data_IF_663417200653
#
_entry.id   IF_663417200653
#
_cell.length_a   1.000
_cell.length_b   1.000
_cell.length_c   1.000
_cell.angle_alpha   90.00
_cell.angle_beta   90.00
_cell.angle_gamma   90.00
#
_symmetry.space_group_name_H-M   'P 1'
#
loop_
_entity.id
_entity.type
_entity.pdbx_description
1 polymer ?
#
# COMPACT_ATOMS: atom_id res chain seq x y z
N UNK A 1 -3.65 10.90 -17.33
CA UNK A 1 -3.78 10.19 -16.08
C UNK A 1 -2.32 9.20 -16.05
N UNK A 2 -1.58 9.35 -14.58
CA UNK A 2 -0.95 7.90 -14.01
C UNK A 2 -1.27 7.22 -13.02
N UNK A 3 -0.75 5.88 -12.76
CA UNK A 3 -1.27 5.54 -12.12
C UNK A 3 0.18 4.63 -11.46
N UNK A 4 0.79 4.50 -10.21
CA UNK A 4 1.67 3.66 -9.69
C UNK A 4 1.24 2.36 -8.74
N UNK A 5 1.51 1.21 -8.73
CA UNK A 5 1.22 0.09 -8.10
C UNK A 5 2.29 0.00 -7.37
N UNK A 6 2.18 -0.07 -5.83
CA UNK A 6 3.20 -0.18 -5.13
C UNK A 6 2.86 -1.88 -4.67
N UNK A 7 4.35 -2.70 -4.54
CA UNK A 7 4.34 -3.43 -3.93
C UNK A 7 5.58 -3.01 -2.17
N UNK A 8 5.06 -3.94 -1.33
CA UNK A 8 6.05 -3.42 -0.29
C UNK A 8 6.77 -5.31 -0.04
N UNK A 9 8.21 -5.13 0.07
CA UNK A 9 9.07 -6.21 0.47
C UNK A 9 8.36 -6.78 1.62
N UNK A 10 8.06 -7.89 2.10
CA UNK A 10 7.12 -8.52 3.17
C UNK A 10 6.95 -7.35 4.12
N UNK A 11 5.74 -6.84 3.59
CA UNK A 11 5.23 -5.66 4.65
C UNK A 11 4.60 -6.26 5.78
N UNK A 12 4.45 -7.39 6.10
CA UNK A 12 3.57 -7.91 6.62
C UNK A 12 4.65 -8.56 8.19
N UNK A 13 6.06 -8.61 7.23
CA UNK A 13 7.37 -9.53 8.04
C UNK A 13 7.77 -8.32 9.10
N UNK A 14 8.36 -7.10 8.11
CA UNK A 14 8.73 -6.12 8.09
C UNK A 14 8.78 -5.12 9.58
N UNK A 15 6.83 -5.05 9.70
CA UNK A 15 6.66 -3.93 10.54
C UNK A 15 7.34 -4.35 12.01
N UNK A 16 7.48 -3.07 12.39
CA UNK A 16 8.32 -2.88 13.86
C UNK A 16 7.34 -2.65 15.07
N UNK A 17 7.18 -3.74 16.26
CA UNK A 17 6.15 -3.37 17.07
C UNK A 17 6.48 -2.60 17.75
N UNK A 18 7.78 -1.64 18.05
CA UNK A 18 7.65 -0.45 18.75
C UNK A 18 6.82 1.03 18.04
N UNK A 19 7.03 0.86 16.69
CA UNK A 19 6.49 1.88 15.74
C UNK A 19 5.62 1.73 15.78
N UNK A 20 4.75 0.51 15.49
CA UNK A 20 3.65 0.29 15.90
C UNK A 20 2.64 0.63 16.87
N UNK A 21 3.45 0.06 17.63
CA UNK A 21 2.25 0.87 18.73
C UNK A 21 2.26 2.46 19.30
N UNK A 22 3.72 2.78 18.67
CA UNK A 22 3.24 4.47 18.90
C UNK A 22 2.59 5.15 17.51
N UNK A 23 2.32 4.68 16.23
CA UNK A 23 1.36 4.44 14.89
C UNK A 23 0.20 4.88 15.84
N UNK A 24 0.09 3.62 16.37
CA UNK A 24 -1.60 3.50 17.08
C UNK A 24 -2.28 4.54 18.15
N UNK A 25 -0.89 5.34 18.66
CA UNK A 25 -1.41 6.04 19.88
C UNK A 25 -1.86 7.48 19.16
N UNK A 26 -0.43 7.80 17.92
CA UNK A 26 -0.78 8.77 17.18
C UNK A 26 -2.38 8.99 16.49
N UNK A 27 -2.57 8.04 16.28
CA UNK A 27 -3.65 7.86 15.19
C UNK A 27 -5.06 7.76 15.89
N UNK A 28 -5.06 8.06 17.32
CA UNK A 28 -5.89 8.00 18.28
C UNK A 28 -6.49 6.97 18.91
N UNK A 29 -6.14 5.25 18.80
CA UNK A 29 -6.27 4.38 19.11
C UNK A 29 -6.11 4.37 20.93
N UNK A 30 -6.88 3.88 21.79
CA UNK A 30 -6.95 4.41 23.25
C UNK A 30 -6.41 3.41 23.82
N UNK A 31 -5.66 4.03 24.57
CA UNK A 31 -4.52 3.25 25.13
C UNK A 31 -4.59 1.62 25.89
N UNK A 32 -5.49 1.56 26.62
CA UNK A 32 -6.06 -0.21 26.55
C UNK A 32 -6.48 -0.68 25.64
N UNK A 33 -6.36 -0.39 24.53
CA UNK A 33 -6.52 -1.09 23.44
C UNK A 33 -5.47 -1.21 22.70
N UNK A 34 -4.51 -0.10 22.62
CA UNK A 34 -2.79 -0.67 22.09
C UNK A 34 -2.45 -1.83 23.09
N UNK A 35 -2.53 -1.26 24.87
CA UNK A 35 -1.91 -2.17 25.93
C UNK A 35 -2.46 -3.82 25.82
N UNK A 36 -3.67 -3.92 24.98
CA UNK A 36 -4.46 -5.56 24.51
C UNK A 36 -3.49 -5.76 23.47
N UNK A 37 -3.47 -5.24 22.31
CA UNK A 37 -2.45 -5.72 21.07
C UNK A 37 -1.02 -5.87 21.54
N UNK A 38 -0.87 -4.61 22.06
CA UNK A 38 0.99 -4.82 22.52
C UNK A 38 0.92 -6.65 23.81
N UNK A 39 0.21 -7.03 24.46
CA UNK A 39 -0.19 -8.14 25.23
C UNK A 39 -0.21 -9.28 24.22
N UNK A 40 -1.12 -8.80 23.12
CA UNK A 40 -1.20 -9.94 22.19
C UNK A 40 0.27 -11.06 21.72
N UNK A 41 1.43 -9.62 21.39
CA UNK A 41 2.11 -9.39 20.28
C UNK A 41 3.22 -10.14 21.80
N UNK A 42 3.06 -9.91 22.82
CA UNK A 42 4.66 -9.81 23.72
C UNK A 42 4.41 -11.61 24.01
N UNK A 43 5.91 -12.30 23.95
CA UNK A 43 6.56 -13.32 23.98
C UNK A 43 6.28 -14.39 22.57
N UNK A 44 5.55 -13.62 21.54
CA UNK A 44 5.13 -14.83 20.63
C UNK A 44 6.16 -15.45 20.34
N UNK A 45 6.40 -16.18 20.31
CA UNK A 45 7.01 -18.00 19.49
C UNK A 45 6.82 -18.29 18.65
N UNK A 46 7.64 -18.88 17.83
CA UNK A 46 7.11 -19.43 16.03
C UNK A 46 8.64 -20.73 16.26
N UNK A 47 8.03 -21.57 15.50
CA UNK A 47 8.78 -22.23 14.84
C UNK A 47 8.58 -22.74 13.43
N UNK A 48 9.77 -23.23 12.51
CA UNK A 48 9.21 -23.48 11.33
C UNK A 48 9.73 -24.84 10.87
N UNK A 49 8.53 -25.33 10.29
CA UNK A 49 8.53 -26.85 9.74
C UNK A 49 9.49 -26.96 8.06
N UNK A 50 10.06 -27.40 8.28
CA UNK A 50 11.07 -28.05 7.43
C UNK A 50 10.78 -29.61 6.79
N UNK A 51 11.45 -29.56 5.31
CA UNK A 51 11.88 -31.19 5.17
C UNK A 51 12.22 -32.18 6.01
N UNK A 52 13.40 -31.31 7.21
CA UNK A 52 13.98 -32.64 7.54
C UNK A 52 13.40 -32.19 9.37
N UNK A 53 12.07 -31.61 9.65
CA UNK A 53 11.57 -31.64 10.78
C UNK A 53 11.13 -30.37 10.96
N UNK A 54 11.13 -29.85 12.77
CA UNK A 54 11.14 -28.71 13.18
C UNK A 54 12.39 -28.23 13.80
N UNK A 55 12.32 -26.60 13.56
CA UNK A 55 13.49 -25.97 13.92
C UNK A 55 13.19 -25.77 16.10
N UNK A 56 13.98 -25.28 16.53
CA UNK A 56 13.70 -25.05 17.48
C UNK A 56 12.46 -23.65 17.86
N UNK A 57 12.28 -23.57 18.56
CA UNK A 57 11.24 -22.23 18.79
C UNK A 57 11.78 -20.91 18.98
N UNK A 58 11.62 -19.59 18.18
CA UNK A 58 12.32 -18.09 18.42
C UNK A 58 11.38 -17.61 18.64
N UNK A 59 11.50 -16.62 19.31
CA UNK A 59 10.84 -15.11 19.45
C UNK A 59 10.05 -14.81 18.29
N UNK A 60 9.02 -13.94 18.09
CA UNK A 60 9.14 -13.26 16.97
C UNK A 60 9.18 -11.37 17.53
N UNK A 61 10.08 -10.93 17.13
CA UNK A 61 10.38 -10.09 17.65
C UNK A 61 10.05 -8.45 16.64
N UNK A 62 9.48 -8.92 15.29
CA UNK A 62 8.85 -8.08 14.07
C UNK A 62 7.79 -8.80 13.87
N UNK A 63 6.79 -8.20 12.87
CA UNK A 63 6.11 -8.70 11.93
C UNK A 63 4.72 -8.13 12.48
N UNK A 64 3.44 -8.84 11.91
CA UNK A 64 2.32 -9.06 12.06
C UNK A 64 1.74 -10.30 11.67
N UNK A 65 1.02 -11.30 12.62
CA UNK A 65 0.64 -12.43 12.22
C UNK A 65 -0.45 -12.74 10.93
N UNK A 66 0.44 -12.94 9.92
CA UNK A 66 -0.84 -13.48 8.61
C UNK A 66 -1.53 -14.47 9.22
N UNK A 67 -2.96 -14.50 8.28
CA UNK A 67 -3.93 -15.25 8.60
C UNK A 67 -5.24 -14.43 10.15
N UNK A 68 -4.27 -13.95 11.13
CA UNK A 68 -5.26 -13.07 12.14
C UNK A 68 -5.92 -12.50 11.64
N UNK A 69 -7.17 -11.96 12.17
CA UNK A 69 -7.90 -11.24 11.80
C UNK A 69 -8.01 -9.83 12.12
N UNK A 70 -7.03 -9.67 13.28
CA UNK A 70 -6.53 -8.64 13.11
C UNK A 70 -5.48 -7.70 12.17
N UNK A 71 -5.00 -8.48 11.73
CA UNK A 71 -4.09 -7.71 10.25
C UNK A 71 -4.31 -6.66 9.55
N UNK A 72 -5.25 -6.80 8.84
CA UNK A 72 -5.64 -5.96 8.15
C UNK A 72 -6.08 -4.62 8.39
N UNK A 73 -6.32 -4.56 9.42
CA UNK A 73 -6.26 -2.86 10.56
C UNK A 73 -5.59 -2.83 10.98
N UNK A 74 -4.53 -3.72 11.31
CA UNK A 74 -3.23 -2.89 11.71
C UNK A 74 -2.70 -2.49 10.75
N UNK A 75 -2.29 -2.90 9.86
CA UNK A 75 -1.78 -2.73 8.66
C UNK A 75 -2.13 -1.24 8.33
N UNK A 76 -3.54 -1.55 7.56
CA UNK A 76 -4.30 -0.07 7.11
C UNK A 76 -4.01 1.17 8.14
N UNK A 77 -3.64 1.29 8.97
CA UNK A 77 -2.91 2.51 10.65
C UNK A 77 -1.56 2.40 10.29
N UNK A 78 -0.83 1.82 9.88
CA UNK A 78 0.44 1.59 9.31
C UNK A 78 0.53 2.55 8.42
N UNK A 79 -0.15 1.93 6.98
CA UNK A 79 -0.89 2.39 5.71
C UNK A 79 -1.18 4.18 6.37
N UNK A 80 -1.99 4.25 6.62
CA UNK A 80 -2.67 5.74 6.71
C UNK A 80 -1.51 6.30 7.69
N UNK A 81 -0.64 6.17 8.64
CA UNK A 81 0.63 7.06 8.85
C UNK A 81 0.84 7.52 8.05
N UNK A 82 2.01 6.49 7.33
CA UNK A 82 2.66 6.63 6.19
C UNK A 82 1.96 7.55 5.23
N UNK A 83 0.74 7.52 4.68
CA UNK A 83 0.15 8.89 3.72
C UNK A 83 0.25 9.88 4.44
N UNK A 84 -0.57 10.05 5.65
CA UNK A 84 -0.60 11.43 6.26
C UNK A 84 0.52 11.89 6.55
N UNK A 85 1.82 11.35 6.60
CA UNK A 85 3.16 12.02 7.05
C UNK A 85 3.67 12.22 5.81
N UNK A 86 3.57 11.62 5.04
CA UNK A 86 3.89 11.97 3.42
C UNK A 86 3.02 13.54 3.03
N UNK A 87 1.80 13.78 3.26
CA UNK A 87 0.87 14.90 3.02
C UNK A 87 0.04 14.61 2.06
N UNK A 88 -0.24 12.94 1.53
CA UNK A 88 -1.22 13.20 0.70
C UNK A 88 -3.08 13.55 0.56
N UNK A 89 -2.92 13.81 2.16
CA UNK A 89 -4.57 14.30 2.03
C UNK A 89 -4.65 15.68 1.79
N UNK A 90 -3.45 16.62 1.86
CA UNK A 90 -2.87 18.30 1.51
C UNK A 90 -2.85 18.17 0.32
N UNK A 91 -2.22 16.96 -0.30
CA UNK A 91 -1.95 17.47 -1.81
C UNK A 91 -2.78 17.43 -2.80
N UNK A 92 -2.96 18.77 -3.78
CA UNK A 92 -3.69 18.99 -4.67
C UNK A 92 -3.84 17.65 -6.18
N UNK A 93 -1.97 17.66 -5.85
CA UNK A 93 -2.10 16.21 -6.74
C UNK A 93 -3.01 15.02 -6.86
N UNK A 94 -3.29 13.96 -8.04
CA UNK A 94 -4.02 13.16 -7.70
C UNK A 94 -5.21 13.60 -9.25
N UNK A 95 -6.20 12.71 -8.81
CA UNK A 95 -7.10 12.93 -10.23
C UNK A 95 -8.77 13.26 -9.20
N UNK A 96 -9.23 13.76 -9.80
CA UNK A 96 -10.31 14.79 -9.84
C UNK A 96 -11.61 13.91 -10.03
N UNK A 97 -12.38 12.98 -9.27
CA UNK A 97 -13.61 12.53 -9.15
C UNK A 97 -14.67 13.01 -8.93
N UNK A 98 -15.74 13.04 -9.30
CA UNK A 98 -17.29 13.55 -8.57
C UNK A 98 -16.86 15.04 -7.86
N UNK A 99 -15.91 15.65 -8.00
CA UNK A 99 -15.75 17.17 -7.33
C UNK A 99 -14.63 16.24 -6.01
N UNK A 100 -14.11 15.39 -5.77
CA UNK A 100 -13.15 15.09 -4.39
C UNK A 100 -12.13 14.66 -5.64
N UNK A 101 -10.77 15.11 -5.03
CA UNK A 101 -9.51 14.61 -5.21
C UNK A 101 -9.00 13.45 -4.66
N UNK A 102 -8.42 13.07 -5.36
CA UNK A 102 -8.02 11.05 -5.15
C UNK A 102 -6.91 10.81 -5.63
N UNK A 103 -6.01 10.83 -4.54
CA UNK A 103 -4.40 10.54 -4.93
C UNK A 103 -4.19 9.16 -4.72
N UNK A 104 -4.90 8.44 -4.12
CA UNK A 104 -4.44 6.93 -3.50
C UNK A 104 -5.63 6.36 -3.64
N UNK A 105 -5.39 4.85 -3.50
CA UNK A 105 -6.31 3.96 -2.66
C UNK A 105 -5.32 2.79 -2.24
N UNK A 106 -6.10 2.14 -1.22
CA UNK A 106 -5.14 1.14 -0.24
C UNK A 106 -6.44 0.21 -0.15
N UNK A 107 -5.56 -1.25 -0.17
CA UNK A 107 -6.38 -2.03 0.21
C UNK A 107 -5.13 -3.36 0.92
N UNK A 108 -5.24 -3.30 2.42
CA UNK A 108 -3.95 -4.27 2.74
C UNK A 108 -2.71 -3.72 2.60
N UNK A 109 -1.73 -4.41 2.04
CA UNK A 109 -0.55 -3.94 1.73
C UNK A 109 -0.54 -3.28 0.33
N UNK A 110 -1.49 -3.63 -0.69
CA UNK A 110 -1.17 -3.11 -1.80
C UNK A 110 -1.67 -1.72 -1.45
N UNK A 111 -0.65 -0.55 -2.21
CA UNK A 111 -1.01 0.79 -2.60
C UNK A 111 -1.15 0.60 -4.01
N UNK A 112 -2.06 2.46 -4.19
CA UNK A 112 -1.71 2.53 -5.56
C UNK A 112 -2.33 4.07 -5.77
N UNK A 113 -1.09 4.80 -6.11
CA UNK A 113 -0.78 6.54 -6.38
C UNK A 113 -1.67 6.57 -7.56
N UNK A 114 -2.05 7.91 -7.70
CA UNK A 114 -2.36 8.45 -8.74
C UNK A 114 -1.93 9.57 -8.80
N UNK A 115 -2.35 10.08 -9.99
CA UNK A 115 -1.61 11.78 -10.88
C UNK A 115 -2.62 11.94 -12.01
N UNK A 116 -2.17 13.46 -12.40
CA UNK A 116 -3.06 13.77 -13.81
C UNK A 116 -1.53 14.39 -15.02
N UNK A 117 -0.40 14.00 -14.17
CA UNK A 117 0.50 14.16 -14.79
C UNK A 117 2.09 13.41 -14.16
N UNK A 118 3.30 12.93 -14.80
CA UNK A 118 4.32 12.17 -14.54
C UNK A 118 4.59 12.65 -12.91
N UNK A 119 5.05 14.25 -13.23
CA UNK A 119 5.73 14.60 -12.15
C UNK A 119 5.23 15.04 -10.87
N UNK A 120 3.81 14.57 -10.27
CA UNK A 120 3.01 14.93 -9.45
C UNK A 120 3.44 13.50 -9.43
N UNK A 121 3.20 12.29 -9.73
CA UNK A 121 2.87 10.80 -9.02
C UNK A 121 4.60 10.44 -8.93
N UNK A 122 5.49 11.15 -9.42
CA UNK A 122 7.14 10.99 -8.88
C UNK A 122 6.91 12.05 -7.69
N UNK A 123 6.62 12.59 -7.43
CA UNK A 123 6.75 13.72 -6.39
C UNK A 123 5.83 12.99 -5.19
N UNK A 124 4.72 12.48 -5.31
CA UNK A 124 4.15 11.55 -4.18
C UNK A 124 4.84 9.91 -3.89
N UNK A 125 5.60 9.44 -4.96
CA UNK A 125 6.29 8.44 -4.88
C UNK A 125 7.09 8.76 -4.11
N UNK A 126 8.05 9.37 -4.23
CA UNK A 126 9.60 10.07 -3.60
C UNK A 126 8.68 9.92 -2.18
N UNK A 127 7.56 11.32 -1.80
CA UNK A 127 7.25 11.16 -0.29
C UNK A 127 6.57 9.77 0.85
N UNK A 128 6.04 9.14 -0.15
CA UNK A 128 5.41 7.76 0.52
C UNK A 128 7.00 6.92 0.30
N UNK A 129 7.74 7.00 -0.45
CA UNK A 129 9.26 6.09 0.07
C UNK A 129 9.77 6.58 0.87
N UNK A 130 10.15 7.69 1.68
CA UNK A 130 10.84 8.96 2.09
C UNK A 130 10.25 8.55 3.73
N UNK A 131 8.77 8.15 4.01
CA UNK A 131 7.86 7.92 5.12
C UNK A 131 8.02 6.79 5.19
N UNK A 132 7.81 5.70 4.10
CA UNK A 132 7.63 4.48 4.94
C UNK A 132 9.13 3.81 5.21
N UNK A 133 10.28 3.83 4.71
CA UNK A 133 11.93 4.14 5.14
C UNK A 133 11.98 4.37 6.64
N UNK A 134 11.36 5.87 7.26
CA UNK A 134 11.14 6.08 8.70
C UNK A 134 10.66 4.96 9.37
N UNK A 135 9.64 4.24 8.73
CA UNK A 135 8.82 3.64 9.73
C UNK A 135 9.54 2.17 9.39
N UNK A 136 10.78 2.21 8.51
CA UNK A 136 10.97 0.36 8.16
C UNK A 136 10.39 -0.07 7.41
N UNK A 137 9.39 0.03 6.61
CA UNK A 137 9.18 -0.92 5.40
C UNK A 137 9.62 0.29 4.26
N UNK A 138 10.02 -1.24 3.32
CA UNK A 138 10.84 -0.90 2.17
C UNK A 138 9.83 -1.27 0.92
N UNK A 139 9.90 -0.59 -0.04
CA UNK A 139 9.16 -0.58 -1.39
C UNK A 139 9.90 -1.56 -2.23
N UNK A 140 8.90 -2.16 -2.82
CA UNK A 140 9.92 -3.18 -3.89
C UNK A 140 9.66 -2.33 -5.28
N UNK A 141 10.55 -1.98 -6.02
CA UNK A 141 10.50 -1.19 -6.91
C UNK A 141 10.68 -2.13 -8.23
N UNK A 142 11.32 -3.34 -8.31
CA UNK A 142 11.65 -4.02 -9.21
C UNK A 142 9.80 -4.95 -9.80
N UNK A 143 9.14 -4.85 -8.56
CA UNK A 143 7.36 -5.22 -8.84
C UNK A 143 6.63 -3.45 -8.61
N UNK A 144 7.39 -2.88 -8.64
CA UNK A 144 5.78 -1.93 -8.77
C UNK A 144 5.83 -1.41 -10.43
N UNK A 145 4.73 -1.23 -10.19
CA UNK A 145 3.98 -0.82 -12.32
C UNK A 145 3.62 0.58 -12.16
N UNK A 146 3.85 1.36 -13.42
CA UNK A 146 3.59 2.08 -13.78
C UNK A 146 2.37 1.97 -14.46
N UNK A 147 1.40 2.63 -14.86
CA UNK A 147 0.03 2.31 -16.16
C UNK A 147 0.33 3.82 -16.46
N UNK A 148 -0.02 4.37 -17.51
CA UNK A 148 -0.18 5.49 -18.08
C UNK A 148 -1.30 5.93 -19.03
N UNK A 149 -1.71 6.94 -19.21
CA UNK A 149 -2.90 6.81 -20.47
C UNK A 149 -1.66 7.89 -21.77
N UNK A 150 -0.41 7.85 -21.44
CA UNK A 150 0.30 8.25 -22.23
C UNK A 150 1.24 7.50 -22.78
N UNK A 151 2.25 8.18 -23.62
CA UNK A 151 3.64 7.22 -24.18
C UNK A 151 4.18 7.95 -22.52
N UNK A 152 5.03 6.61 -22.03
CA UNK A 152 6.31 6.83 -21.00
C UNK A 152 7.57 6.53 -21.56
N UNK A 153 8.47 7.63 -21.14
CA UNK A 153 9.68 7.27 -22.18
C UNK A 153 10.60 6.42 -21.03
N UNK A 154 10.87 5.86 -20.01
CA UNK A 154 11.43 5.38 -18.87
C UNK A 154 11.05 6.24 -17.61
N UNK A 155 10.80 5.34 -16.31
CA UNK A 155 10.75 5.59 -15.32
C UNK A 155 11.97 5.58 -14.31
N UNK A 156 12.89 6.42 -13.83
CA UNK A 156 13.91 5.77 -13.19
C UNK A 156 13.74 6.42 -11.26
N UNK A 157 13.88 5.62 -10.62
CA UNK A 157 13.54 6.09 -8.93
C UNK A 157 14.76 5.37 -8.23
N UNK A 158 15.28 5.77 -7.58
CA UNK A 158 16.70 5.84 -6.97
C UNK A 158 18.08 5.19 -7.67
N UNK A 159 17.82 5.48 -9.19
CA UNK A 159 18.32 4.37 -9.44
C UNK A 159 18.55 3.27 -10.32
N UNK A 160 16.72 2.71 -10.00
CA UNK A 160 16.09 1.71 -11.01
C UNK A 160 15.63 1.90 -11.94
N UNK A 161 15.46 1.02 -13.01
CA UNK A 161 13.86 1.23 -13.72
C UNK A 161 13.22 0.68 -13.99
N UNK A 162 11.39 1.16 -13.87
CA UNK A 162 10.39 0.88 -13.33
C UNK A 162 9.89 0.25 -14.59
N UNK A 163 9.31 -0.89 -14.09
CA UNK A 163 8.41 -1.60 -15.13
C UNK A 163 6.96 -0.75 -15.56
N UNK A 164 6.86 0.05 -16.98
CA UNK A 164 5.80 0.77 -17.20
C UNK A 164 5.08 -0.19 -18.51
N UNK A 165 3.85 -0.15 -18.09
CA UNK A 165 2.24 -1.09 -18.72
C UNK A 165 1.37 -0.34 -19.26
N UNK A 166 0.83 -0.77 -20.79
CA UNK A 166 -0.24 0.01 -21.11
C UNK A 166 -1.75 -0.75 -20.71
N UNK A 167 -1.49 -1.72 -20.19
CA UNK A 167 -2.86 -2.50 -19.22
C UNK A 167 -2.80 -2.87 -18.51
N UNK A 168 -3.29 -2.66 -17.17
CA UNK A 168 -3.24 -3.71 -15.59
C UNK A 168 -4.37 -4.81 -15.49
N UNK A 169 -4.06 -5.66 -15.71
CA UNK A 169 -5.00 -6.61 -14.82
C UNK A 169 -5.11 -6.65 -13.13
N UNK A 170 -5.78 -5.86 -12.37
CA UNK A 170 -5.81 -6.10 -10.77
C UNK A 170 -6.69 -8.13 -10.26
N UNK A 171 -5.45 -8.57 -9.95
CA UNK A 171 -5.76 -10.07 -9.78
C UNK A 171 -6.48 -10.46 -8.33
N UNK A 172 -7.71 -10.51 -8.12
CA UNK A 172 -8.31 -10.37 -6.69
C UNK A 172 -8.33 -12.03 -6.75
N UNK A 173 -8.23 -12.48 -5.44
CA UNK A 173 -8.25 -14.02 -5.24
C UNK A 173 -9.12 -14.47 -5.61
N UNK A 174 -9.70 -15.98 -6.18
CA UNK A 174 -10.68 -16.44 -7.03
C UNK A 174 -11.93 -17.50 -6.43
N UNK A 175 -12.08 -16.57 -4.75
CA UNK A 175 -12.78 -17.39 -3.96
C UNK A 175 -13.92 -16.26 -3.72
N UNK A 176 -14.23 -14.74 -4.29
CA UNK A 176 -15.03 -14.43 -4.41
C UNK A 176 -15.45 -14.28 -6.59
N UNK A 177 -16.54 -14.69 -6.82
CA UNK A 177 -16.59 -14.70 -8.03
C UNK A 177 -15.70 -13.59 -8.63
N UNK A 178 -14.99 -13.89 -10.08
CA UNK A 178 -14.53 -13.27 -11.04
C UNK A 178 -15.09 -11.73 -11.18
N UNK A 179 -14.74 -10.91 -10.31
CA UNK A 179 -14.87 -9.73 -11.24
C UNK A 179 -13.35 -9.06 -11.55
N UNK A 180 -13.35 -9.46 -13.28
CA UNK A 180 -11.83 -9.48 -13.85
C UNK A 180 -11.93 -7.66 -13.97
N UNK A 181 -12.03 -6.91 -13.01
CA UNK A 181 -11.88 -5.35 -13.68
C UNK A 181 -10.94 -4.91 -14.51
N UNK A 182 -10.86 -5.83 -16.10
CA UNK A 182 -9.80 -5.09 -16.99
C UNK A 182 -9.82 -3.51 -16.78
N UNK A 183 -9.17 -2.60 -16.07
CA UNK A 183 -9.36 -1.42 -16.46
C UNK A 183 -8.54 -1.03 -17.80
N UNK A 184 -9.18 -0.77 -18.72
CA UNK A 184 -8.52 -0.22 -19.86
C UNK A 184 -8.55 1.18 -19.23
N UNK A 185 -7.87 2.12 -19.80
CA UNK A 185 -7.50 3.56 -19.82
C UNK A 185 -8.66 4.31 -20.71
N UNK A 186 -8.76 3.80 -21.59
CA UNK A 186 -9.52 4.29 -22.63
C UNK A 186 -10.79 4.54 -22.15
N UNK A 187 -11.43 3.30 -21.42
CA UNK A 187 -13.02 3.66 -20.66
C UNK A 187 -12.96 4.70 -19.43
N UNK A 188 -12.53 4.55 -18.82
CA UNK A 188 -12.07 5.66 -17.63
C UNK A 188 -12.18 6.80 -18.07
N UNK A 189 -11.17 7.18 -19.44
CA UNK A 189 -11.54 8.51 -19.54
C UNK A 189 -13.02 8.62 -20.28
N UNK A 190 -13.61 7.98 -20.50
CA UNK A 190 -15.19 7.86 -21.40
C UNK A 190 -16.28 8.32 -20.18
N UNK A 191 -15.71 8.14 -19.11
CA UNK A 191 -16.89 8.45 -18.16
C UNK A 191 -17.39 9.58 -17.70
N UNK A 192 -16.24 10.81 -18.08
CA UNK A 192 -16.91 12.11 -17.73
C UNK A 192 -17.87 12.68 -19.13
N UNK A 193 -18.24 12.40 -19.97
CA UNK A 193 -19.21 12.97 -20.62
C UNK A 193 -20.49 12.43 -20.63
N UNK A 194 -21.46 11.95 -20.08
CA UNK A 194 -23.03 11.79 -19.96
C UNK A 194 -23.53 12.15 -19.44
N UNK A 195 -24.29 13.69 -19.38
CA UNK A 195 -25.06 13.89 -18.38
C UNK A 195 -25.92 13.16 -18.32
N UNK A 196 -26.39 12.85 -16.98
CA UNK A 196 -27.82 12.36 -16.76
C UNK A 196 -28.79 12.96 -17.00
N UNK A 197 -29.80 12.59 -17.74
CA UNK A 197 -31.29 12.15 -18.50
C UNK A 197 -31.85 11.79 -17.09
N UNK A 198 -32.83 13.36 -16.44
CA UNK A 198 -34.12 13.02 -15.90
C UNK A 198 -35.08 12.60 -16.45
#
# INVERSE_FOLDING_TARGET
MYFCFIDCIKAFDCADHNKLWKILQETGIPDHLTCLLRNLYAGQEATVRTGHGKTDWFQRGKGVCQGCILLPCVFNFYAEYIMRNAGLEEAQAGIKIAGGNINNLRYADDITLMAESEEELKTLLMKVTEESEKVGLKLNIQKMKIVASGPIISWEVNGETMETMTDFIFWAPKSLQTVTATMNLKDACSLEGKPRQT
#
